data_IF_578005903445
#
_entry.id   IF_578005903445
#
_cell.length_a   1.000
_cell.length_b   1.000
_cell.length_c   1.000
_cell.angle_alpha   90.00
_cell.angle_beta   90.00
_cell.angle_gamma   90.00
#
_symmetry.space_group_name_H-M   'P 1'
#
loop_
_entity.id
_entity.type
_entity.pdbx_description
1 polymer ?
#
# COMPACT_ATOMS: atom_id res chain seq x y z
N UNK A 1 -5.72 -4.55 17.43
CA UNK A 1 -7.17 -4.47 17.67
C UNK A 1 -6.96 -5.84 18.29
N UNK A 2 -7.99 -6.05 19.15
CA UNK A 2 -8.14 -7.63 20.11
C UNK A 2 -9.07 -8.00 18.96
N UNK A 3 -8.41 -9.64 19.01
CA UNK A 3 -9.34 -10.60 18.34
C UNK A 3 -8.76 -10.48 16.48
N UNK A 4 -8.55 -9.30 16.02
CA UNK A 4 -8.08 -9.36 14.91
C UNK A 4 -7.03 -10.30 14.40
N UNK A 5 -7.54 -11.00 13.47
CA UNK A 5 -6.38 -12.14 12.58
C UNK A 5 -6.66 -11.42 11.53
N UNK A 6 -5.43 -11.12 10.62
CA UNK A 6 -5.59 -10.97 9.30
C UNK A 6 -5.78 -12.09 8.46
N UNK A 7 -6.71 -11.61 7.92
CA UNK A 7 -7.03 -13.07 6.95
C UNK A 7 -6.19 -12.34 4.98
N UNK A 8 -5.52 -13.59 4.66
CA UNK A 8 -5.13 -13.00 3.19
C UNK A 8 -6.06 -12.98 2.48
N UNK A 9 -6.20 -12.47 1.09
CA UNK A 9 -6.27 -12.55 -0.14
C UNK A 9 -5.69 -12.71 -1.07
N UNK A 10 -5.68 -14.14 -1.82
CA UNK A 10 -5.12 -15.00 -2.63
C UNK A 10 -5.08 -14.25 -3.89
N UNK A 11 -4.27 -14.19 -4.90
CA UNK A 11 -3.69 -13.80 -6.13
C UNK A 11 -3.67 -14.97 -6.80
N UNK A 12 -4.26 -15.12 -8.18
CA UNK A 12 -3.94 -15.93 -9.46
C UNK A 12 -2.49 -16.18 -10.06
N UNK A 13 -1.48 -15.12 -9.48
CA UNK A 13 -0.24 -15.02 -9.75
C UNK A 13 0.43 -15.66 -8.87
N UNK A 14 1.31 -16.07 -9.32
CA UNK A 14 2.63 -17.43 -8.77
C UNK A 14 3.94 -16.17 -8.36
N UNK A 15 3.78 -15.27 -7.42
CA UNK A 15 4.28 -14.43 -6.79
C UNK A 15 5.08 -14.77 -5.72
N UNK A 16 6.65 -13.99 -5.95
CA UNK A 16 7.56 -14.83 -4.99
C UNK A 16 7.91 -13.73 -4.20
N UNK A 17 7.97 -13.43 -2.63
CA UNK A 17 9.10 -12.77 -1.86
C UNK A 17 8.13 -11.81 -1.25
N UNK A 18 8.56 -11.44 0.22
CA UNK A 18 7.90 -10.25 0.82
C UNK A 18 7.80 -9.07 1.04
N UNK A 19 6.39 -8.12 1.13
CA UNK A 19 6.76 -6.99 0.32
C UNK A 19 5.71 -5.94 1.81
N UNK A 20 6.29 -5.09 2.30
CA UNK A 20 5.01 -3.91 2.17
C UNK A 20 4.90 -3.08 1.93
N UNK A 21 3.38 -2.80 1.63
CA UNK A 21 3.03 -1.58 1.13
C UNK A 21 2.66 -0.37 2.26
N UNK A 22 3.27 0.34 2.25
CA UNK A 22 2.57 1.44 3.16
C UNK A 22 1.17 2.10 3.49
N UNK A 23 0.99 2.17 2.25
CA UNK A 23 -0.58 2.87 2.01
C UNK A 23 -0.56 4.17 1.76
N UNK A 24 -1.38 4.88 1.40
CA UNK A 24 -1.61 6.45 1.14
C UNK A 24 -1.73 7.54 2.20
N UNK A 25 -1.52 8.52 2.39
CA UNK A 25 -2.01 9.83 3.33
C UNK A 25 -2.80 10.30 4.05
N UNK A 26 -4.38 9.75 3.20
CA UNK A 26 -5.50 9.74 3.97
C UNK A 26 -5.77 8.51 3.37
N UNK A 27 -6.94 8.15 4.68
CA UNK A 27 -7.87 6.51 4.90
C UNK A 27 -6.76 5.62 4.76
N UNK A 28 -5.59 6.02 4.93
CA UNK A 28 -4.63 5.12 4.97
C UNK A 28 -4.90 3.71 5.84
N UNK A 29 -4.78 2.76 4.61
CA UNK A 29 -4.61 1.13 5.00
C UNK A 29 -2.98 0.88 4.64
N UNK A 30 -2.51 -0.51 5.20
CA UNK A 30 -1.02 -1.05 4.43
C UNK A 30 -1.60 -2.25 3.83
N UNK A 31 -0.98 -3.21 3.40
CA UNK A 31 -0.70 -4.00 3.01
C UNK A 31 0.18 -4.53 3.05
N UNK A 32 0.91 -6.29 3.69
CA UNK A 32 1.78 -6.53 3.87
C UNK A 32 1.66 -7.95 2.93
N UNK A 33 2.41 -8.34 1.59
CA UNK A 33 2.41 -9.15 0.65
C UNK A 33 3.41 -10.23 0.84
N UNK A 34 2.97 -11.82 1.06
CA UNK A 34 3.78 -12.81 1.29
C UNK A 34 3.40 -14.01 0.46
N UNK A 35 4.53 -13.77 -0.96
CA UNK A 35 4.37 -14.71 -1.83
C UNK A 35 2.95 -14.16 -2.67
N UNK A 36 2.29 -15.20 -2.85
CA UNK A 36 0.49 -14.81 -3.46
C UNK A 36 -0.26 -14.22 -2.76
N UNK A 37 -0.17 -14.12 -1.01
CA UNK A 37 -0.58 -13.65 -0.40
C UNK A 37 -0.89 -12.67 -0.15
N UNK A 38 -1.94 -12.04 0.24
CA UNK A 38 -2.05 -10.41 0.36
C UNK A 38 -2.80 -9.81 2.02
N UNK A 39 -1.90 -9.53 3.12
CA UNK A 39 -2.49 -9.08 3.94
C UNK A 39 -2.70 -7.66 4.46
N UNK A 40 -4.34 -7.37 3.89
CA UNK A 40 -4.31 -5.94 4.60
C UNK A 40 -4.60 -5.65 6.10
N UNK A 41 -4.26 -4.37 6.25
CA UNK A 41 -4.26 -4.29 7.37
C UNK A 41 -5.82 -3.71 7.79
N UNK A 42 -6.17 -3.50 9.16
CA UNK A 42 -8.06 -2.75 9.02
C UNK A 42 -7.14 -1.32 8.84
N UNK A 43 -8.30 -0.35 8.93
CA UNK A 43 -8.10 1.03 8.63
C UNK A 43 -7.34 1.72 9.78
N UNK A 44 -6.46 2.56 9.40
CA UNK A 44 -5.47 3.87 10.11
C UNK A 44 -6.16 4.39 10.38
N UNK A 45 -6.17 5.28 9.27
CA UNK A 45 -6.51 6.48 9.50
C UNK A 45 -5.70 7.61 8.28
N UNK A 46 -6.27 9.00 8.64
CA UNK A 46 -5.34 10.46 8.29
C UNK A 46 -3.95 10.51 8.91
N UNK A 47 -2.80 10.22 8.22
CA UNK A 47 -1.56 10.55 8.23
C UNK A 47 -1.07 11.90 8.72
N UNK A 48 -2.23 12.96 8.44
CA UNK A 48 -1.93 13.92 8.93
C UNK A 48 -1.69 14.60 10.63
N UNK A 49 -2.36 13.68 10.89
CA UNK A 49 -2.34 13.59 12.58
C UNK A 49 -1.33 12.47 13.19
N UNK A 50 -0.64 13.32 13.79
CA UNK A 50 1.10 12.29 14.29
C UNK A 50 0.48 11.04 15.10
N UNK A 51 -0.71 11.02 15.77
CA UNK A 51 -1.24 9.90 16.43
C UNK A 51 -1.30 8.62 15.20
N UNK A 52 -1.91 8.94 14.41
CA UNK A 52 -2.28 8.26 13.22
C UNK A 52 -1.13 7.59 12.88
N UNK A 53 -0.03 8.63 12.64
CA UNK A 53 1.34 7.93 12.07
C UNK A 53 1.95 7.24 13.38
N UNK A 54 1.78 7.30 14.81
CA UNK A 54 2.26 6.26 15.90
C UNK A 54 1.51 4.94 15.24
N UNK A 55 0.15 5.17 15.56
CA UNK A 55 -0.76 4.07 14.84
C UNK A 55 -0.28 2.73 13.96
N UNK A 56 0.22 3.26 12.64
CA UNK A 56 0.41 3.24 11.29
C UNK A 56 1.74 2.46 11.99
N UNK A 57 2.75 2.88 12.62
CA UNK A 57 4.02 2.23 12.67
C UNK A 57 3.94 1.06 13.79
N UNK A 58 3.40 1.64 14.99
CA UNK A 58 2.72 0.35 15.86
C UNK A 58 2.35 -1.02 14.90
N UNK A 59 1.02 -0.55 14.46
CA UNK A 59 0.54 -2.04 13.29
C UNK A 59 1.49 -2.32 12.66
N UNK A 60 2.23 -1.70 11.62
CA UNK A 60 2.87 -2.88 11.24
C UNK A 60 3.78 -3.41 12.36
N UNK A 61 4.77 -2.77 13.04
CA UNK A 61 5.64 -3.53 13.51
C UNK A 61 4.47 -5.02 14.15
N UNK A 62 3.40 -4.58 14.51
CA UNK A 62 2.65 -6.03 15.12
C UNK A 62 2.13 -6.59 13.65
N UNK A 63 2.15 -6.13 12.34
CA UNK A 63 1.82 -7.53 11.57
C UNK A 63 3.07 -8.06 11.13
N UNK A 64 4.29 -7.78 11.21
CA UNK A 64 5.58 -8.32 10.86
C UNK A 64 5.90 -9.06 12.03
N UNK A 65 5.65 -8.87 13.19
CA UNK A 65 5.83 -9.91 14.29
C UNK A 65 4.47 -11.28 14.14
N UNK A 66 3.30 -10.90 13.98
CA UNK A 66 2.27 -11.81 14.10
C UNK A 66 2.49 -12.97 12.68
N UNK A 67 3.19 -12.00 11.86
CA UNK A 67 3.03 -13.05 10.34
C UNK A 67 4.53 -13.84 10.39
N UNK A 68 5.58 -13.54 11.38
CA UNK A 68 6.68 -13.69 11.22
C UNK A 68 7.34 -13.28 9.97
N UNK A 69 6.89 -12.25 9.29
CA UNK A 69 7.50 -11.51 7.52
C UNK A 69 8.11 -10.44 7.94
N UNK A 70 9.69 -10.33 7.35
CA UNK A 70 10.71 -9.51 6.97
C UNK A 70 10.57 -8.92 6.01
N UNK A 71 9.83 -7.35 5.47
CA UNK A 71 9.79 -7.03 3.78
C UNK A 71 11.55 -7.10 3.87
N UNK A 72 10.97 -7.29 2.47
CA UNK A 72 12.67 -7.24 1.32
C UNK A 72 12.65 -6.18 0.23
N UNK A 73 11.31 -5.44 0.89
CA UNK A 73 10.80 -4.24 0.05
C UNK A 73 9.86 -3.60 0.72
N UNK A 74 10.14 -2.19 0.62
CA UNK A 74 8.67 -1.24 0.92
C UNK A 74 8.19 -0.65 -0.46
N UNK A 75 7.19 -0.34 -0.53
CA UNK A 75 6.40 0.18 -1.13
C UNK A 75 5.74 1.61 -0.88
N UNK A 76 6.45 2.98 -1.73
CA UNK A 76 5.34 3.89 -0.77
C UNK A 76 5.06 5.06 -2.12
N UNK A 77 4.65 5.88 -2.01
CA UNK A 77 3.71 6.93 -2.86
C UNK A 77 5.37 7.26 -3.31
N UNK A 78 4.97 8.79 -4.08
CA UNK A 78 5.75 8.99 -4.61
C UNK A 78 6.10 10.57 -4.55
N UNK A 79 5.42 10.92 -3.47
CA UNK A 79 5.20 12.35 -2.47
C UNK A 79 6.10 12.33 -1.69
N UNK A 80 7.93 12.71 -1.67
CA UNK A 80 8.15 13.42 -0.28
C UNK A 80 7.93 13.38 0.64
N UNK A 81 6.85 14.13 1.14
CA UNK A 81 6.68 15.17 1.94
C UNK A 81 5.45 14.23 2.70
N UNK A 82 5.07 13.32 1.79
CA UNK A 82 3.74 12.19 2.64
C UNK A 82 4.52 11.69 3.86
N UNK A 83 3.61 11.63 4.95
CA UNK A 83 4.09 11.13 6.14
C UNK A 83 4.41 9.49 5.95
N UNK A 84 3.44 9.04 5.54
CA UNK A 84 3.71 7.16 4.88
C UNK A 84 4.86 7.24 3.99
N UNK A 85 5.52 8.17 3.41
CA UNK A 85 6.89 8.00 2.75
C UNK A 85 8.23 8.09 4.01
N UNK A 86 7.54 9.07 4.55
CA UNK A 86 8.74 9.29 6.01
C UNK A 86 8.75 8.02 7.18
N UNK A 87 6.99 7.40 7.02
CA UNK A 87 7.86 5.72 7.79
C UNK A 87 8.01 4.73 6.79
N UNK A 88 7.85 4.93 5.66
CA UNK A 88 8.83 3.92 4.76
C UNK A 88 10.45 3.98 4.99
N UNK A 89 10.33 4.91 5.24
CA UNK A 89 12.18 5.43 5.25
C UNK A 89 12.96 4.87 6.61
N UNK A 90 11.91 4.94 7.41
CA UNK A 90 12.07 5.02 8.97
C UNK A 90 12.41 3.26 8.79
N UNK A 91 11.56 2.85 8.71
CA UNK A 91 12.00 1.25 8.18
C UNK A 91 12.99 0.53 8.04
N UNK A 92 13.50 1.36 7.45
CA UNK A 92 15.09 1.25 6.43
C UNK A 92 15.25 -0.10 5.61
N UNK A 93 14.18 -0.60 5.15
CA UNK A 93 14.20 -1.59 3.83
C UNK A 93 14.40 -0.48 2.66
N UNK A 94 14.86 -1.52 1.62
CA UNK A 94 14.67 -0.79 0.13
C UNK A 94 13.29 -0.30 -0.13
N UNK A 95 13.11 0.99 -0.65
CA UNK A 95 12.01 1.32 -1.02
C UNK A 95 11.77 1.26 -2.22
N UNK A 96 10.64 1.12 -2.85
CA UNK A 96 10.02 1.08 -4.05
C UNK A 96 8.96 2.47 -4.06
N UNK A 97 8.73 3.65 -4.58
CA UNK A 97 8.15 4.49 -5.04
C UNK A 97 7.38 4.69 -6.15
N UNK A 98 6.01 4.41 -6.16
CA UNK A 98 4.97 4.00 -6.95
C UNK A 98 3.94 5.40 -7.38
N UNK A 99 3.77 5.42 -8.32
CA UNK A 99 2.75 6.60 -8.39
C UNK A 99 1.20 6.22 -7.81
N UNK A 100 0.57 7.01 -7.17
CA UNK A 100 -0.99 6.53 -6.91
C UNK A 100 -1.98 6.08 -7.73
N UNK A 101 -2.18 6.85 -9.15
CA UNK A 101 -3.04 6.33 -9.83
C UNK A 101 -2.52 5.44 -10.18
N UNK A 102 -1.59 4.83 -10.21
CA UNK A 102 -0.88 3.72 -11.19
C UNK A 102 -1.05 2.47 -9.98
N UNK A 103 -1.00 2.56 -8.32
CA UNK A 103 -1.37 2.05 -7.70
C UNK A 103 -2.80 1.60 -7.58
N UNK A 104 -3.59 2.53 -7.88
CA UNK A 104 -5.22 2.06 -7.91
C UNK A 104 -5.52 1.47 -9.11
N UNK A 105 -4.86 1.38 -10.31
CA UNK A 105 -4.87 0.84 -11.15
C UNK A 105 -5.13 -0.48 -11.33
N UNK A 106 -3.22 -0.41 -11.21
CA UNK A 106 -2.89 -2.03 -10.64
C UNK A 106 -3.83 -3.02 -9.39
N UNK A 107 -4.35 -2.47 -8.59
CA UNK A 107 -5.23 -2.64 -7.63
C UNK A 107 -6.59 -3.81 -8.27
N UNK A 108 -7.07 -2.54 -8.81
CA UNK A 108 -8.21 -2.98 -9.79
C UNK A 108 -7.89 -3.72 -10.39
N UNK A 109 -6.92 -4.20 -11.32
CA UNK A 109 -6.56 -5.39 -11.88
C UNK A 109 -6.45 -6.31 -11.25
N UNK A 110 -5.44 -6.63 -10.06
CA UNK A 110 -5.44 -7.18 -9.09
C UNK A 110 -6.70 -8.27 -8.89
N UNK A 111 -7.59 -7.19 -8.89
CA UNK A 111 -9.20 -7.71 -7.94
C UNK A 111 -9.94 -8.47 -8.68
N UNK A 112 -9.89 -8.11 -10.20
CA UNK A 112 -10.25 -8.65 -11.40
C UNK A 112 -9.44 -9.64 -11.98
N UNK A 113 -8.50 -10.14 -11.56
CA UNK A 113 -7.57 -11.05 -11.99
C UNK A 113 -7.49 -10.54 -13.61
N UNK A 114 -6.98 -9.58 -13.80
CA UNK A 114 -6.76 -8.92 -14.80
C UNK A 114 -5.61 -9.18 -15.41
N UNK A 115 -4.53 -9.58 -16.46
CA UNK A 115 -3.55 -10.08 -16.63
C UNK A 115 -3.32 -9.29 -18.16
N UNK A 116 -3.60 -9.12 -18.93
CA UNK A 116 -3.91 -8.24 -20.43
C UNK A 116 -3.55 -7.24 -20.22
N UNK A 117 -2.61 -6.50 -21.24
CA UNK A 117 -2.63 -5.03 -21.22
C UNK A 117 -3.35 -4.03 -21.41
N UNK A 118 -3.86 -2.82 -20.57
CA UNK A 118 -4.49 -2.22 -20.40
C UNK A 118 -4.73 -1.04 -20.51
N UNK A 119 -5.64 -0.25 -21.01
CA UNK A 119 -5.01 1.75 -20.74
C UNK A 119 -5.85 1.77 -19.82
N UNK A 120 -5.40 2.20 -18.66
CA UNK A 120 -5.92 2.70 -17.47
C UNK A 120 -6.49 4.35 -17.40
N UNK A 121 -7.25 4.70 -16.80
CA UNK A 121 -7.75 5.96 -16.82
C UNK A 121 -8.30 5.97 -15.19
N UNK A 122 -7.20 7.07 -14.08
CA UNK A 122 -6.90 6.95 -13.19
C UNK A 122 -7.06 8.55 -12.46
N UNK A 123 -9.31 8.91 -12.31
CA UNK A 123 -9.01 10.37 -11.43
C UNK A 123 -9.54 10.22 -10.02
N UNK A 124 -8.68 11.57 -9.81
CA UNK A 124 -8.42 11.82 -8.03
C UNK A 124 -8.96 12.74 -7.98
N UNK A 125 -9.94 12.99 -7.52
CA UNK A 125 -11.17 14.18 -6.52
C UNK A 125 -10.53 14.81 -6.05
N UNK A 126 -9.52 14.75 -5.75
CA UNK A 126 -8.59 15.40 -4.47
C UNK A 126 -8.34 17.08 -4.67
N UNK A 127 -8.86 18.37 -3.64
CA UNK A 127 -8.76 19.56 -3.44
C UNK A 127 -8.25 20.43 -4.81
N UNK A 128 -8.99 21.07 -5.86
CA UNK A 128 -9.41 22.41 -5.96
C UNK A 128 -8.47 22.88 -6.69
N UNK A 129 -7.09 21.97 -7.36
CA UNK A 129 -6.06 22.60 -8.29
C UNK A 129 -5.78 21.42 -9.17
N UNK A 130 -6.05 20.93 -10.11
CA UNK A 130 -5.76 20.06 -11.23
C UNK A 130 -6.42 19.01 -11.28
N UNK A 131 -7.44 18.26 -12.15
CA UNK A 131 -7.46 17.37 -11.96
C UNK A 131 -6.60 16.71 -12.99
N UNK A 132 -5.67 15.87 -12.55
CA UNK A 132 -4.64 15.02 -13.23
C UNK A 132 -5.00 13.61 -13.50
N UNK A 133 -5.57 13.83 -15.07
CA UNK A 133 -5.77 12.43 -15.63
C UNK A 133 -4.55 11.66 -16.06
N UNK A 134 -4.37 10.92 -15.66
CA UNK A 134 -3.46 9.56 -16.17
C UNK A 134 -3.49 8.95 -16.51
N UNK A 135 -3.37 8.73 -17.72
CA UNK A 135 -3.60 7.42 -19.24
C UNK A 135 -2.27 7.03 -19.27
N UNK A 136 -2.15 5.67 -19.03
CA UNK A 136 -0.93 4.88 -18.94
C UNK A 136 -1.28 3.37 -19.76
N UNK A 137 0.22 2.92 -20.36
CA UNK A 137 -0.11 1.74 -20.75
C UNK A 137 0.51 0.22 -19.63
N UNK A 138 -0.46 -0.14 -19.06
CA UNK A 138 -0.05 -0.86 -18.18
C UNK A 138 0.55 -2.35 -18.72
#
# INVERSE_FOLDING_TARGET
SRGYAPLPFMTSTDWKGQVLAVGGELKNTFCIGVDSRFYPSPYVGDLEDLRTVKALQETIHRFQTLLEVKPQVVVCDMHPKYNSTVVAKELGYPMIQVQHHYAHILSCMTENDCHDPVIGVAFNGWNGLGRRNFAGRL
#
